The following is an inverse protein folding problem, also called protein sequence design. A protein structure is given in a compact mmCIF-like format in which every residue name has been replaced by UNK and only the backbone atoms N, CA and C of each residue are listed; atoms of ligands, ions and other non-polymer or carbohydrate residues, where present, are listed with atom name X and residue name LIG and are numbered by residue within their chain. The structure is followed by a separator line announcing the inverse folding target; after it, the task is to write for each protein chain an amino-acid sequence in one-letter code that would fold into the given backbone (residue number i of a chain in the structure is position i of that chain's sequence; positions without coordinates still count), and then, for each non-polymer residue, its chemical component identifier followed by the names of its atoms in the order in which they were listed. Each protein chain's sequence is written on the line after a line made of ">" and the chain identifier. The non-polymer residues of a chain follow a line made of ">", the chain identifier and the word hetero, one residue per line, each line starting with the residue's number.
data_IF_494188537395
#
_entry.id   IF_494188537395
#
_cell.length_a   1.000
_cell.length_b   1.000
_cell.length_c   1.000
_cell.angle_alpha   90.00
_cell.angle_beta   90.00
_cell.angle_gamma   90.00
#
_symmetry.space_group_name_H-M   'P 1'
#
loop_
_entity.id
_entity.type
_entity.pdbx_description
1 polymer ?
#
# COMPACT_ATOMS: atom_id res chain seq x y z
N UNK A 1 19.57 -18.17 25.18
CA UNK A 1 20.10 -16.56 25.73
C UNK A 1 18.81 -15.69 26.08
N UNK A 2 18.95 -14.32 26.98
CA UNK A 2 17.63 -14.08 27.41
C UNK A 2 18.08 -12.72 26.19
N UNK A 3 16.19 -12.67 25.49
CA UNK A 3 16.00 -12.37 24.33
C UNK A 3 15.99 -10.41 25.18
N UNK A 4 17.03 -10.11 24.22
CA UNK A 4 17.36 -8.42 24.18
C UNK A 4 15.85 -7.85 23.83
N UNK A 5 15.48 -6.71 24.85
CA UNK A 5 14.66 -5.86 24.92
C UNK A 5 14.32 -5.36 23.25
N UNK A 6 13.51 -4.99 22.69
CA UNK A 6 12.96 -4.79 21.49
C UNK A 6 13.88 -2.91 21.40
N UNK A 7 13.21 -2.06 22.93
CA UNK A 7 14.18 -1.02 22.30
C UNK A 7 15.17 -1.07 22.92
N UNK A 8 16.64 -1.85 22.84
CA UNK A 8 17.71 -1.94 22.50
C UNK A 8 18.12 -2.34 21.31
N UNK A 9 17.42 -3.38 20.76
CA UNK A 9 17.65 -3.70 19.33
C UNK A 9 17.18 -2.48 18.42
N UNK A 10 15.86 -1.50 18.74
CA UNK A 10 16.01 -0.49 18.39
C UNK A 10 17.00 0.45 18.33
N UNK A 11 17.06 0.92 19.22
CA UNK A 11 18.17 2.13 19.52
C UNK A 11 19.29 1.42 18.81
N UNK A 12 19.98 -0.10 18.90
CA UNK A 12 21.20 0.04 18.43
C UNK A 12 21.13 -0.01 16.90
N UNK A 13 20.09 -0.46 15.75
CA UNK A 13 19.47 -0.22 14.57
C UNK A 13 19.79 1.07 14.27
N UNK A 14 19.07 1.96 14.84
CA UNK A 14 18.76 3.21 14.79
C UNK A 14 20.27 4.20 14.56
N UNK A 15 21.40 3.85 15.77
CA UNK A 15 22.81 3.52 15.78
C UNK A 15 23.71 3.48 14.45
N UNK A 16 23.23 2.23 14.17
CA UNK A 16 24.02 1.74 13.04
C UNK A 16 23.61 2.26 12.00
N UNK A 17 22.07 2.54 11.75
CA UNK A 17 21.35 3.55 10.04
C UNK A 17 22.03 4.91 10.12
N UNK A 18 22.36 5.66 11.33
CA UNK A 18 22.97 6.55 11.23
C UNK A 18 24.24 6.71 10.76
N UNK A 19 25.03 5.93 11.47
CA UNK A 19 26.43 5.77 10.98
C UNK A 19 26.81 5.14 9.21
N UNK A 20 26.11 4.34 9.13
CA UNK A 20 26.02 3.86 7.95
C UNK A 20 25.43 4.91 6.65
N UNK A 21 24.12 5.53 7.16
CA UNK A 21 23.91 6.43 6.03
C UNK A 21 23.31 7.76 6.87
N UNK A 22 24.95 8.55 6.63
CA UNK A 22 24.56 10.13 6.54
C UNK A 22 23.50 10.85 5.77
N UNK A 23 22.19 10.73 6.17
CA UNK A 23 21.34 11.46 5.13
C UNK A 23 21.40 12.65 5.80
N UNK A 24 21.57 13.69 4.53
CA UNK A 24 21.26 15.14 4.64
C UNK A 24 19.64 15.16 4.93
N UNK A 25 19.38 15.77 6.62
CA UNK A 25 18.52 16.04 7.36
C UNK A 25 17.83 17.42 6.41
N UNK A 26 16.73 17.36 5.93
CA UNK A 26 15.55 18.57 5.50
C UNK A 26 14.78 19.22 6.52
N UNK A 27 14.85 20.44 7.15
CA UNK A 27 13.75 21.01 7.23
C UNK A 27 12.91 20.87 6.64
N UNK A 28 11.21 20.30 7.11
CA UNK A 28 10.32 20.39 6.53
C UNK A 28 9.35 21.77 6.88
N UNK A 29 9.90 22.54 7.81
CA UNK A 29 9.16 23.65 8.23
C UNK A 29 9.08 25.07 7.86
N UNK A 30 10.38 24.94 6.83
CA UNK A 30 10.27 26.15 6.19
C UNK A 30 9.34 26.08 4.77
N UNK A 31 9.58 24.52 4.10
CA UNK A 31 8.73 24.41 2.92
C UNK A 31 7.32 24.37 3.49
N UNK A 32 6.42 24.04 4.63
CA UNK A 32 5.02 23.64 4.92
C UNK A 32 4.87 25.28 5.41
N UNK A 33 5.59 26.51 5.24
CA UNK A 33 5.38 27.57 5.97
C UNK A 33 4.93 28.21 4.64
N UNK A 34 6.12 28.07 3.16
CA UNK A 34 5.94 28.83 2.36
C UNK A 34 4.44 28.43 1.92
N UNK A 35 4.01 27.15 2.57
CA UNK A 35 2.84 26.66 1.42
C UNK A 35 1.45 26.86 2.58
N UNK A 36 1.79 27.89 3.56
CA UNK A 36 0.49 28.47 4.73
C UNK A 36 0.11 27.29 5.19
N UNK A 37 0.75 25.89 5.27
CA UNK A 37 -0.64 24.58 6.02
C UNK A 37 -1.33 24.27 4.68
N UNK A 38 -1.24 24.70 3.59
CA UNK A 38 -1.92 24.01 2.00
C UNK A 38 -1.65 22.66 2.26
N UNK A 39 -2.55 21.54 1.50
CA UNK A 39 -2.13 20.25 1.55
C UNK A 39 -1.87 20.03 0.07
N UNK A 40 -0.80 19.20 -0.30
CA UNK A 40 -0.18 18.98 -1.75
C UNK A 40 -1.21 18.30 -2.29
N UNK A 41 -1.38 16.77 -1.71
CA UNK A 41 -2.38 15.77 -2.18
C UNK A 41 -3.70 15.41 -1.69
N UNK A 42 -4.53 16.63 -2.47
CA UNK A 42 -5.79 17.24 -2.58
C UNK A 42 -6.36 15.65 -3.19
N UNK A 43 -7.79 15.83 -3.04
CA UNK A 43 -8.52 14.99 -3.61
C UNK A 43 -8.57 15.58 -5.46
N UNK A 44 -8.89 16.85 -5.25
CA UNK A 44 -8.56 17.16 -7.12
C UNK A 44 -7.50 16.99 -7.34
N UNK A 45 -6.37 17.15 -6.91
CA UNK A 45 -5.09 17.09 -7.81
C UNK A 45 -4.87 15.54 -8.16
N UNK A 46 -5.52 14.72 -7.11
CA UNK A 46 -5.44 13.01 -7.46
C UNK A 46 -6.31 12.90 -8.80
N UNK A 47 -7.68 13.43 -8.73
CA UNK A 47 -8.82 13.58 -9.89
C UNK A 47 -8.43 14.03 -11.15
N UNK A 48 -7.08 15.41 -10.99
CA UNK A 48 -6.46 15.34 -12.56
C UNK A 48 -5.47 13.99 -12.54
N UNK A 49 -4.62 14.22 -11.59
CA UNK A 49 -3.70 12.84 -12.46
C UNK A 49 -4.22 12.24 -12.97
N UNK A 50 -4.96 11.68 -12.66
CA UNK A 50 -5.99 10.22 -13.34
C UNK A 50 -6.57 10.51 -14.56
N UNK A 51 -7.45 11.93 -14.70
CA UNK A 51 -7.93 12.31 -16.01
C UNK A 51 -6.09 12.56 -16.83
N UNK A 52 -5.12 12.98 -16.48
CA UNK A 52 -3.82 13.16 -17.21
C UNK A 52 -3.24 11.78 -17.58
N UNK A 53 -3.02 11.20 -16.57
CA UNK A 53 -2.47 9.47 -16.88
C UNK A 53 -3.37 8.85 -18.00
N UNK A 54 -4.96 9.07 -18.15
CA UNK A 54 -5.63 8.18 -18.76
C UNK A 54 -5.75 8.93 -20.41
N UNK A 55 -5.66 10.51 -20.21
CA UNK A 55 -5.24 10.86 -21.61
C UNK A 55 -3.75 10.51 -21.70
N UNK A 56 -2.99 10.27 -21.65
CA UNK A 56 -1.13 9.81 -21.96
C UNK A 56 -1.52 8.61 -22.22
N UNK A 57 -2.16 7.78 -22.15
CA UNK A 57 -2.68 6.44 -22.69
C UNK A 57 -3.36 6.12 -23.63
N UNK A 58 -4.20 7.55 -23.70
CA UNK A 58 -5.12 7.29 -24.92
C UNK A 58 -3.92 8.17 -26.60
N UNK A 59 -3.67 9.20 -26.01
CA UNK A 59 -2.84 10.01 -27.02
C UNK A 59 -1.28 10.45 -26.24
N UNK A 60 -0.26 9.97 -27.28
CA UNK A 60 0.87 9.71 -26.54
C UNK A 60 1.64 10.95 -27.38
N UNK A 61 0.97 11.42 -28.38
CA UNK A 61 2.15 12.84 -28.54
C UNK A 61 1.15 13.83 -28.67
N UNK A 62 0.58 14.03 -27.40
CA UNK A 62 -0.30 15.34 -26.79
C UNK A 62 0.52 15.34 -25.19
N UNK A 63 0.97 16.34 -25.56
CA UNK A 63 1.66 16.68 -24.03
C UNK A 63 0.57 17.10 -23.15
N UNK A 64 0.85 16.73 -21.77
CA UNK A 64 -0.02 16.89 -20.58
C UNK A 64 0.33 18.57 -19.42
N UNK A 65 -0.42 19.08 -19.72
CA UNK A 65 -0.04 20.28 -18.55
C UNK A 65 -0.48 19.99 -16.82
N UNK A 66 0.65 19.89 -16.15
CA UNK A 66 0.50 19.72 -14.97
C UNK A 66 0.88 21.16 -14.51
N UNK A 67 -0.10 21.33 -13.19
CA UNK A 67 -0.32 22.40 -12.76
C UNK A 67 0.99 21.97 -11.58
N UNK A 68 1.93 22.48 -10.54
CA UNK A 68 2.96 22.10 -10.20
C UNK A 68 2.78 22.90 -8.87
N UNK A 69 3.25 22.55 -7.59
CA UNK A 69 3.03 22.18 -5.78
C UNK A 69 2.82 24.47 -5.88
N UNK A 70 3.50 24.77 -6.54
CA UNK A 70 3.78 26.59 -6.63
C UNK A 70 2.94 27.35 -7.42
N UNK A 71 1.61 26.42 -8.12
CA UNK A 71 0.49 27.12 -9.23
C UNK A 71 1.63 27.59 -10.81
N UNK A 72 2.49 27.08 -10.51
CA UNK A 72 3.25 27.35 -11.95
C UNK A 72 2.53 26.19 -12.74
N UNK A 73 2.75 25.91 -14.06
CA UNK A 73 1.94 25.26 -15.07
C UNK A 73 3.54 24.27 -15.79
N UNK A 74 3.32 23.54 -15.85
CA UNK A 74 4.58 22.48 -16.81
C UNK A 74 4.42 21.00 -17.49
N UNK A 75 4.58 21.58 -18.51
CA UNK A 75 4.54 20.34 -20.03
C UNK A 75 5.12 19.14 -19.53
N UNK A 76 4.54 18.26 -19.49
CA UNK A 76 5.16 16.88 -19.45
C UNK A 76 4.79 15.70 -20.78
N UNK A 77 5.44 16.02 -21.40
CA UNK A 77 5.54 14.88 -22.70
C UNK A 77 5.47 13.16 -21.86
N UNK A 78 4.57 12.86 -22.39
CA UNK A 78 4.76 11.16 -22.49
C UNK A 78 5.66 10.63 -23.70
N UNK A 79 7.04 9.87 -23.05
CA UNK A 79 7.86 9.72 -23.46
C UNK A 79 7.35 9.09 -24.91
N UNK A 80 7.88 9.36 -26.15
CA UNK A 80 7.67 9.34 -27.50
C UNK A 80 8.36 8.43 -28.04
N UNK A 81 8.02 6.60 -27.15
CA UNK A 81 8.09 5.21 -27.79
C UNK A 81 7.09 4.52 -26.66
N UNK A 82 6.04 5.42 -25.74
CA UNK A 82 5.58 4.06 -24.90
C UNK A 82 3.91 3.66 -25.26
N UNK A 83 4.03 3.61 -26.30
CA UNK A 83 2.70 2.70 -27.61
C UNK A 83 2.63 1.60 -27.26
N UNK A 84 3.87 0.95 -26.58
CA UNK A 84 3.59 -0.70 -25.81
C UNK A 84 3.26 -1.38 -25.12
N UNK A 85 3.47 -0.13 -23.84
CA UNK A 85 4.07 -0.65 -22.55
C UNK A 85 2.66 0.61 -21.80
N UNK A 86 2.39 1.61 -22.30
CA UNK A 86 1.32 2.39 -21.43
C UNK A 86 2.03 3.09 -19.83
N UNK A 87 1.51 3.95 -19.99
CA UNK A 87 1.70 5.30 -18.90
C UNK A 87 1.43 5.05 -17.15
N UNK A 88 1.73 5.42 -16.58
CA UNK A 88 1.95 5.36 -14.85
C UNK A 88 2.43 7.10 -14.29
N UNK A 89 1.67 6.75 -12.94
CA UNK A 89 2.20 7.71 -12.67
C UNK A 89 3.27 7.63 -11.25
N UNK A 90 4.21 8.72 -11.11
CA UNK A 90 5.22 8.45 -9.95
C UNK A 90 4.84 9.85 -9.18
N UNK A 91 4.44 9.35 -8.02
CA UNK A 91 4.34 10.33 -7.12
C UNK A 91 5.36 10.77 -6.32
N UNK A 92 5.96 12.15 -5.75
CA UNK A 92 7.11 12.58 -5.48
C UNK A 92 6.32 13.36 -3.77
N UNK A 93 7.90 13.26 -3.46
CA UNK A 93 7.35 13.03 -1.70
C UNK A 93 7.45 14.60 -1.48
N UNK A 94 7.40 15.19 -0.10
CA UNK A 94 7.46 16.23 0.18
C UNK A 94 8.99 16.81 0.70
N UNK A 95 10.06 16.05 0.74
CA UNK A 95 11.42 16.06 0.78
C UNK A 95 11.77 16.19 -0.63
N UNK A 96 11.13 16.21 -2.16
CA UNK A 96 11.34 16.55 -3.12
C UNK A 96 11.22 17.61 -3.60
N UNK A 97 9.92 18.51 -3.21
CA UNK A 97 9.42 19.65 -3.41
C UNK A 97 10.48 20.86 -2.74
N UNK A 98 11.22 20.23 -0.97
CA UNK A 98 12.29 20.66 -0.70
C UNK A 98 12.92 21.23 -1.15
N UNK A 99 13.37 19.71 -2.27
CA UNK A 99 14.80 20.01 -2.90
C UNK A 99 14.27 20.68 -4.49
N UNK A 100 13.46 21.21 -4.26
CA UNK A 100 13.47 22.14 -5.44
C UNK A 100 12.65 21.32 -7.27
N UNK A 101 11.90 20.23 -6.35
CA UNK A 101 10.78 19.41 -7.91
C UNK A 101 9.67 20.38 -7.54
N UNK A 102 8.75 20.42 -8.91
CA UNK A 102 8.15 21.44 -9.57
C UNK A 102 6.74 20.77 -9.26
N UNK A 103 6.37 19.57 -9.42
CA UNK A 103 4.87 19.00 -9.63
C UNK A 103 5.17 17.66 -8.57
N UNK A 104 3.68 17.38 -8.02
CA UNK A 104 3.58 16.35 -7.67
C UNK A 104 3.68 15.13 -8.11
N UNK A 105 3.26 14.68 -8.84
CA UNK A 105 3.46 13.78 -9.86
C UNK A 105 4.15 13.94 -10.95
N UNK A 106 4.55 12.67 -11.78
CA UNK A 106 5.38 12.51 -13.18
C UNK A 106 4.74 11.83 -13.84
N UNK A 107 4.51 11.85 -15.15
CA UNK A 107 3.46 10.85 -15.93
C UNK A 107 5.20 9.75 -16.71
N UNK A 108 4.88 8.43 -16.40
CA UNK A 108 6.59 7.76 -16.45
C UNK A 108 5.91 6.41 -17.25
N UNK A 109 6.24 5.90 -18.38
CA UNK A 109 6.80 4.88 -19.02
C UNK A 109 6.04 4.18 -18.32
N UNK A 110 5.45 2.83 -17.81
CA UNK A 110 5.17 1.54 -17.90
C UNK A 110 6.33 0.85 -18.32
N UNK A 111 7.49 0.61 -17.30
CA UNK A 111 8.27 -0.55 -18.20
C UNK A 111 8.32 -1.99 -17.80
N UNK A 112 7.14 -2.16 -17.26
CA UNK A 112 7.01 -3.93 -16.91
C UNK A 112 6.31 -4.53 -17.94
N UNK A 113 6.71 -4.85 -18.60
CA UNK A 113 6.34 -5.79 -19.65
C UNK A 113 5.39 -7.29 -19.38
N UNK A 114 4.18 -6.78 -19.61
CA UNK A 114 3.27 -8.08 -18.92
C UNK A 114 2.01 -7.84 -18.08
N UNK A 115 2.76 -6.35 -17.27
CA UNK A 115 1.75 -5.70 -16.43
C UNK A 115 0.50 -5.44 -16.86
N UNK A 116 -0.38 -5.69 -16.11
CA UNK A 116 -1.98 -4.77 -16.81
C UNK A 116 -1.75 -3.75 -16.92
N UNK A 117 -2.37 -3.49 -18.43
CA UNK A 117 -2.03 -2.03 -18.99
C UNK A 117 -2.93 -1.22 -17.78
N UNK A 118 -3.23 -0.11 -17.84
CA UNK A 118 -3.62 0.42 -16.85
C UNK A 118 -5.38 1.07 -17.37
N UNK A 119 -5.39 0.83 -18.45
CA UNK A 119 -6.59 0.91 -19.08
C UNK A 119 -7.86 0.09 -19.13
N UNK A 120 -7.07 -1.25 -18.26
CA UNK A 120 -7.94 -2.28 -17.72
C UNK A 120 -8.73 -1.70 -16.12
N UNK A 121 -7.95 -0.84 -15.42
CA UNK A 121 -8.25 -0.68 -14.16
C UNK A 121 -8.79 1.02 -13.92
N UNK A 122 -9.36 1.38 -14.55
CA UNK A 122 -9.97 3.09 -14.41
C UNK A 122 -10.51 3.25 -13.57
N UNK A 123 -11.27 2.66 -12.94
CA UNK A 123 -11.94 2.87 -11.26
C UNK A 123 -12.71 1.82 -11.08
N UNK A 124 -13.28 1.54 -10.08
CA UNK A 124 -14.46 0.39 -9.89
C UNK A 124 -15.65 0.65 -10.52
N UNK A 125 -15.88 -0.70 -11.71
CA UNK A 125 -16.12 -0.88 -12.44
C UNK A 125 -16.04 -1.42 -13.71
N UNK A 126 -16.91 -2.54 -14.28
CA UNK A 126 -16.84 -3.46 -15.15
C UNK A 126 -15.96 -2.63 -16.24
N UNK A 127 -14.96 -3.15 -16.95
CA UNK A 127 -14.75 -3.17 -18.39
C UNK A 127 -14.18 -3.98 -19.34
N UNK A 128 -14.00 -4.05 -20.38
CA UNK A 128 -13.70 -5.41 -20.82
C UNK A 128 -12.48 -5.83 -20.14
N UNK A 129 -11.62 -5.68 -20.08
CA UNK A 129 -11.03 -6.81 -19.15
C UNK A 129 -11.30 -7.58 -18.12
N UNK A 130 -11.75 -6.94 -17.03
CA UNK A 130 -12.57 -7.51 -15.85
C UNK A 130 -13.76 -8.75 -16.33
N UNK A 131 -14.58 -8.04 -17.22
CA UNK A 131 -15.53 -8.58 -18.09
C UNK A 131 -14.66 -9.98 -19.08
N UNK A 132 -13.36 -9.83 -19.41
CA UNK A 132 -12.72 -10.87 -19.77
C UNK A 132 -12.42 -12.13 -18.85
N UNK A 133 -12.21 -11.30 -17.55
CA UNK A 133 -11.31 -12.37 -16.59
C UNK A 133 -12.37 -13.08 -15.91
N UNK A 134 -13.85 -12.63 -15.81
CA UNK A 134 -14.97 -13.34 -15.38
C UNK A 134 -15.17 -14.33 -16.09
N UNK A 135 -14.80 -14.25 -17.28
CA UNK A 135 -15.48 -15.59 -17.88
C UNK A 135 -14.22 -16.31 -18.74
N UNK A 136 -12.66 -15.89 -18.10
CA UNK A 136 -11.59 -16.67 -17.79
C UNK A 136 -11.37 -17.77 -17.19
N UNK A 137 -11.21 -18.85 -17.24
CA UNK A 137 -10.66 -20.16 -16.29
C UNK A 137 -10.19 -19.80 -15.27
N UNK A 138 -10.26 -20.33 -14.22
CA UNK A 138 -9.82 -20.03 -12.90
C UNK A 138 -8.48 -21.07 -12.86
N UNK A 139 -7.06 -19.69 -12.59
CA UNK A 139 -5.74 -20.26 -12.83
C UNK A 139 -6.04 -21.49 -11.62
N UNK A 140 -4.65 -22.41 -12.13
CA UNK A 140 -4.94 -23.86 -11.53
C UNK A 140 -4.39 -23.47 -10.16
N UNK A 141 -3.57 -22.84 -9.77
CA UNK A 141 -3.08 -21.90 -8.17
C UNK A 141 -4.03 -21.58 -6.96
N UNK A 142 -5.59 -21.41 -8.15
CA UNK A 142 -6.29 -21.22 -6.78
C UNK A 142 -6.23 -22.13 -5.48
N UNK A 143 -6.42 -23.84 -5.86
CA UNK A 143 -6.57 -24.72 -4.93
C UNK A 143 -5.80 -24.34 -4.11
N UNK A 144 -4.55 -24.47 -4.03
CA UNK A 144 -3.39 -23.76 -2.71
C UNK A 144 -3.32 -22.95 -2.30
N UNK A 145 -4.23 -21.87 -3.04
CA UNK A 145 -4.36 -20.63 -2.47
C UNK A 145 -5.55 -20.59 -1.40
N UNK A 146 -6.74 -21.73 -1.74
CA UNK A 146 -8.01 -21.73 -0.90
C UNK A 146 -7.10 -22.81 0.12
N UNK A 147 -6.29 -24.00 -0.04
CA UNK A 147 -5.63 -24.47 0.95
C UNK A 147 -5.23 -23.17 2.26
N UNK A 148 -4.50 -22.60 1.49
CA UNK A 148 -3.47 -21.24 2.32
C UNK A 148 -4.53 -21.24 3.43
N UNK A 149 -5.51 -20.34 3.01
CA UNK A 149 -6.65 -20.10 3.60
C UNK A 149 -7.48 -21.03 4.89
N UNK A 150 -7.27 -22.22 4.54
CA UNK A 150 -7.28 -23.24 5.46
C UNK A 150 -7.01 -23.11 6.75
N UNK A 151 -5.26 -22.89 6.59
CA UNK A 151 -4.46 -23.29 7.12
C UNK A 151 -3.82 -21.96 8.07
N UNK A 152 -4.59 -20.95 7.35
CA UNK A 152 -4.69 -19.48 8.08
C UNK A 152 -5.58 -19.22 9.07
N UNK A 153 -6.53 -20.01 9.02
CA UNK A 153 -7.68 -19.49 9.20
C UNK A 153 -8.23 -20.75 10.82
N UNK A 154 -7.05 -21.77 10.92
CA UNK A 154 -6.76 -22.95 11.80
C UNK A 154 -5.40 -22.06 12.62
N UNK A 155 -5.01 -21.17 12.07
CA UNK A 155 -3.25 -20.51 12.88
C UNK A 155 -3.32 -19.96 13.93
N UNK A 156 -3.12 -19.72 15.37
CA UNK A 156 -2.93 -19.69 16.54
C UNK A 156 -2.84 -17.81 16.06
N UNK A 157 -1.88 -17.29 15.40
CA UNK A 157 -1.82 -16.48 14.44
C UNK A 157 -3.47 -15.75 14.22
N UNK A 158 -4.25 -16.13 13.43
CA UNK A 158 -5.60 -15.33 13.17
C UNK A 158 -6.24 -15.66 14.29
N UNK A 159 -6.18 -16.43 15.30
CA UNK A 159 -6.63 -16.04 16.37
C UNK A 159 -6.43 -15.24 17.45
N UNK A 160 -5.59 -14.86 16.91
CA UNK A 160 -4.98 -13.38 17.89
C UNK A 160 -5.21 -12.50 17.24
N UNK A 161 -5.07 -12.52 16.00
CA UNK A 161 -5.67 -10.79 14.87
C UNK A 161 -6.70 -10.73 15.12
N UNK A 162 -7.74 -11.59 15.11
CA UNK A 162 -9.28 -11.33 15.40
C UNK A 162 -9.28 -10.65 16.81
N UNK A 163 -8.83 -10.65 17.61
CA UNK A 163 -8.64 -9.92 18.96
C UNK A 163 -8.47 -8.62 19.02
N UNK A 164 -7.69 -8.11 18.06
CA UNK A 164 -7.33 -6.94 17.36
C UNK A 164 -8.14 -6.62 16.24
N UNK A 165 -8.56 -6.97 15.61
CA UNK A 165 -9.73 -6.71 14.94
C UNK A 165 -11.27 -6.60 15.13
N UNK A 166 -11.66 -6.86 16.52
CA UNK A 166 -12.67 -7.16 17.07
C UNK A 166 -12.35 -5.90 18.08
N UNK A 167 -11.39 -5.55 18.34
CA UNK A 167 -11.35 -4.41 19.14
C UNK A 167 -11.56 -3.11 17.98
N UNK A 168 -10.92 -3.16 16.77
CA UNK A 168 -10.94 -2.26 16.02
C UNK A 168 -12.91 -2.27 15.74
N UNK A 169 -13.05 -3.28 15.40
CA UNK A 169 -14.87 -3.10 14.85
C UNK A 169 -15.99 -2.71 16.00
N UNK A 170 -14.89 -2.78 17.29
CA UNK A 170 -15.59 -2.19 18.56
C UNK A 170 -15.59 -0.37 18.70
N UNK A 171 -14.69 0.08 18.10
CA UNK A 171 -14.09 1.51 17.38
C UNK A 171 -14.68 1.83 16.37
N UNK A 172 -14.57 1.09 15.12
CA UNK A 172 -15.13 1.84 13.53
C UNK A 172 -15.75 0.90 12.69
N UNK A 173 -16.78 1.79 12.08
CA UNK A 173 -17.31 0.97 10.84
C UNK A 173 -16.22 0.89 9.77
N UNK A 174 -15.86 -0.26 9.35
CA UNK A 174 -14.91 -0.24 8.33
C UNK A 174 -15.56 -0.51 7.00
N UNK A 175 -15.95 0.01 5.84
CA UNK A 175 -17.01 -0.04 4.89
C UNK A 175 -15.59 -1.07 3.69
N UNK A 176 -14.63 -0.70 3.50
CA UNK A 176 -13.98 -0.97 2.43
C UNK A 176 -12.55 -1.16 2.71
N UNK A 177 -11.36 -1.96 2.14
CA UNK A 177 -10.28 -2.36 2.21
C UNK A 177 -9.40 -1.96 1.22
N UNK A 178 -8.05 -1.11 1.50
CA UNK A 178 -7.55 -0.71 0.06
C UNK A 178 -5.84 -1.58 0.60
N UNK A 179 -5.66 -2.38 -0.69
CA UNK A 179 -4.28 -2.77 -0.28
C UNK A 179 -3.44 -2.06 -1.08
N UNK A 180 -2.22 -1.61 -0.66
CA UNK A 180 -1.05 -1.01 -1.64
C UNK A 180 0.25 -2.13 -1.57
N UNK A 181 1.02 -1.94 -2.63
CA UNK A 181 2.16 -2.81 -2.63
C UNK A 181 2.20 -4.28 -2.59
N UNK A 182 1.37 -4.67 -2.37
CA UNK A 182 1.18 -6.51 -2.22
C UNK A 182 1.86 -7.27 -3.17
N UNK A 183 2.87 -6.79 -4.39
CA UNK A 183 3.17 -7.24 -5.23
C UNK A 183 2.17 -8.62 -6.12
N UNK A 184 2.82 -8.56 -7.25
CA UNK A 184 1.79 -10.11 -7.66
C UNK A 184 1.89 -11.17 -7.29
N UNK A 185 0.39 -11.41 -7.12
CA UNK A 185 0.22 -13.23 -6.48
C UNK A 185 1.44 -14.43 -6.96
N UNK A 186 1.37 -13.58 -8.57
CA UNK A 186 2.24 -14.85 -9.15
C UNK A 186 3.12 -14.37 -9.61
N UNK A 187 4.80 -14.24 -9.15
CA UNK A 187 5.88 -13.92 -9.59
C UNK A 187 6.21 -14.49 -10.76
N UNK A 188 6.79 -13.87 -11.87
CA UNK A 188 7.42 -14.57 -12.63
C UNK A 188 8.55 -15.56 -12.68
N UNK A 189 8.61 -16.73 -12.89
CA UNK A 189 9.23 -17.71 -13.23
C UNK A 189 10.66 -17.32 -13.56
N UNK A 190 11.47 -16.74 -13.06
CA UNK A 190 12.62 -16.31 -13.24
C UNK A 190 13.79 -17.12 -12.97
N UNK A 191 13.10 -18.78 -11.76
CA UNK A 191 14.22 -19.95 -11.59
C UNK A 191 14.01 -20.51 -12.66
N UNK A 192 13.42 -20.51 -14.07
CA UNK A 192 13.57 -21.06 -15.36
C UNK A 192 15.05 -21.08 -15.64
N UNK A 193 15.73 -19.71 -15.65
CA UNK A 193 16.38 -19.03 -16.52
C UNK A 193 17.61 -19.38 -15.92
N UNK A 194 17.84 -19.84 -14.81
CA UNK A 194 19.41 -19.94 -14.24
C UNK A 194 19.70 -21.58 -13.63
N UNK A 195 18.87 -22.56 -13.77
CA UNK A 195 18.62 -24.02 -13.48
C UNK A 195 19.09 -24.37 -12.36
N UNK A 196 19.12 -23.44 -10.93
CA UNK A 196 19.07 -23.74 -10.01
C UNK A 196 17.51 -23.73 -9.65
N UNK A 197 16.74 -24.63 -9.40
CA UNK A 197 15.38 -25.42 -8.96
C UNK A 197 15.20 -24.82 -8.05
N UNK A 198 15.56 -23.84 -7.39
CA UNK A 198 15.11 -23.62 -5.93
C UNK A 198 14.00 -22.07 -6.35
N UNK A 199 13.27 -22.37 -6.38
CA UNK A 199 11.96 -21.86 -6.53
C UNK A 199 12.20 -20.72 -5.12
N UNK A 200 12.07 -19.57 -5.85
CA UNK A 200 11.87 -18.38 -4.69
C UNK A 200 10.33 -17.83 -5.19
N UNK A 201 9.42 -18.79 -6.29
CA UNK A 201 8.24 -18.08 -6.49
C UNK A 201 7.44 -18.09 -5.02
N UNK A 202 7.64 -17.25 -3.90
CA UNK A 202 6.97 -16.68 -3.02
C UNK A 202 5.99 -16.52 -3.59
N UNK A 203 4.52 -17.14 -3.22
CA UNK A 203 3.14 -17.08 -3.78
C UNK A 203 2.91 -15.90 -2.36
N UNK A 204 2.91 -14.98 -3.39
CA UNK A 204 2.38 -13.44 -2.47
C UNK A 204 0.44 -13.37 -2.41
N UNK A 205 -0.35 -14.45 -2.81
CA UNK A 205 -1.50 -14.71 -2.56
C UNK A 205 -1.63 -14.69 -0.83
N UNK A 206 -0.87 -14.69 -0.17
CA UNK A 206 -1.11 -14.91 1.08
C UNK A 206 -1.60 -13.66 1.45
N UNK A 207 -0.57 -12.33 0.84
CA UNK A 207 -0.88 -11.46 1.20
C UNK A 207 -2.57 -10.66 1.06
N UNK A 208 -3.05 -10.79 -0.07
CA UNK A 208 -4.60 -10.96 -0.80
C UNK A 208 -5.39 -11.18 0.30
N UNK A 209 -5.24 -12.86 0.43
CA UNK A 209 -5.74 -13.33 1.29
C UNK A 209 -6.61 -13.04 2.44
N UNK A 210 -5.23 -12.48 3.34
CA UNK A 210 -5.10 -12.06 4.32
C UNK A 210 -6.30 -10.43 4.60
N UNK A 211 -6.55 -9.79 3.56
CA UNK A 211 -7.26 -8.90 3.46
C UNK A 211 -9.12 -9.25 2.98
N UNK A 212 -8.89 -10.13 2.54
CA UNK A 212 -10.28 -10.71 2.26
C UNK A 212 -10.56 -11.59 3.90
N UNK A 213 -10.13 -12.15 4.49
CA UNK A 213 -10.16 -13.11 5.58
C UNK A 213 -10.45 -11.67 7.13
N UNK A 214 -9.82 -10.80 6.95
CA UNK A 214 -9.95 -9.75 7.63
C UNK A 214 -11.55 -8.97 7.08
N UNK A 215 -11.81 -8.82 5.96
CA UNK A 215 -12.89 -8.50 5.41
C UNK A 215 -14.19 -9.18 6.05
N UNK A 216 -14.36 -10.68 6.08
CA UNK A 216 -14.94 -11.55 6.26
C UNK A 216 -15.48 -11.71 7.81
N UNK A 217 -14.34 -11.52 8.48
CA UNK A 217 -14.42 -11.48 9.74
C UNK A 217 -15.19 -10.11 10.47
N UNK A 218 -14.41 -8.55 10.16
CA UNK A 218 -15.09 -7.25 10.16
C UNK A 218 -16.87 -7.51 10.01
N UNK A 219 -16.93 -7.61 8.38
CA UNK A 219 -18.14 -7.98 7.95
C UNK A 219 -18.88 -8.23 9.29
N UNK A 220 -18.65 -10.03 9.34
CA UNK A 220 -19.33 -11.01 10.45
C UNK A 220 -19.58 -10.42 11.99
N UNK A 221 -18.84 -9.19 12.77
CA UNK A 221 -18.99 -8.90 13.97
C UNK A 221 -19.99 -7.25 13.71
N UNK A 222 -20.04 -6.94 12.29
CA UNK A 222 -20.69 -5.36 11.99
C UNK A 222 -22.27 -6.14 12.13
N UNK A 223 -22.23 -7.57 11.22
CA UNK A 223 -23.51 -8.34 10.85
C UNK A 223 -24.43 -8.91 12.30
N UNK A 224 -23.70 -9.10 13.18
CA UNK A 224 -23.71 -9.33 14.64
C UNK A 224 -24.58 -8.14 15.43
N UNK A 225 -24.37 -7.24 15.29
CA UNK A 225 -24.84 -5.88 15.41
C UNK A 225 -26.04 -5.30 14.66
N UNK A 226 -25.57 -5.47 12.93
CA UNK A 226 -26.76 -4.69 12.30
C UNK A 226 -26.80 -5.99 11.12
N UNK A 227 -27.74 -6.95 11.27
CA UNK A 227 -28.33 -8.02 9.95
C UNK A 227 -27.93 -7.06 8.25
N UNK A 228 -28.11 -5.97 8.14
CA UNK A 228 -28.32 -5.66 7.06
C UNK A 228 -27.00 -4.55 6.94
N UNK A 229 -25.83 -4.98 7.46
CA UNK A 229 -24.50 -4.49 7.74
C UNK A 229 -23.82 -4.71 6.19
N UNK A 230 -23.97 -3.53 5.64
CA UNK A 230 -23.22 -3.54 3.74
C UNK A 230 -21.61 -4.72 3.98
N UNK A 231 -21.88 -5.37 2.67
CA UNK A 231 -20.42 -6.46 2.60
C UNK A 231 -18.91 -4.44 2.70
N UNK A 232 -18.05 -5.49 2.63
CA UNK A 232 -16.70 -4.99 2.88
C UNK A 232 -16.25 -4.84 1.42
N UNK A 233 -16.45 -3.68 0.90
CA UNK A 233 -15.50 -4.10 -0.80
C UNK A 233 -14.00 -4.20 -0.40
N UNK A 234 -12.75 -4.59 -0.98
CA UNK A 234 -11.91 -4.90 -0.74
C UNK A 234 -10.91 -4.52 -1.95
N UNK A 235 -9.95 -3.73 -2.59
CA UNK A 235 -9.39 -2.86 -3.62
C UNK A 235 -8.04 -3.31 -3.03
N UNK A 236 -7.45 -3.42 -4.47
CA UNK A 236 -6.03 -3.79 -4.65
C UNK A 236 -5.36 -2.76 -5.89
N UNK A 237 -3.73 -2.67 -5.24
CA UNK A 237 -3.05 -2.06 -6.43
C UNK A 237 -1.56 -2.37 -6.35
N UNK A 238 -1.33 -2.80 -7.21
CA UNK A 238 0.31 -2.80 -7.46
C UNK A 238 0.65 -2.87 -8.42
N UNK A 239 1.70 -1.81 -9.38
CA UNK A 239 2.55 -1.77 -10.37
C UNK A 239 2.18 -3.14 -11.11
N UNK A 240 2.82 -4.14 -10.54
CA UNK A 240 3.23 -4.90 -11.36
C UNK A 240 2.48 -6.47 -11.38
N UNK A 241 1.19 -5.85 -10.99
CA UNK A 241 -0.21 -6.69 -11.10
C UNK A 241 -0.09 -7.32 -12.70
N UNK A 242 -0.33 -8.18 -12.84
CA UNK A 242 -1.00 -8.62 -14.80
C UNK A 242 -1.77 -9.45 -14.79
N UNK A 243 -2.38 -9.42 -15.82
CA UNK A 243 -3.42 -9.84 -16.57
C UNK A 243 -4.38 -11.23 -15.80
N UNK A 244 -2.82 -12.28 -14.88
CA UNK A 244 -3.28 -13.22 -15.00
C UNK A 244 -3.72 -13.14 -13.04
N UNK A 245 -3.17 -11.91 -12.45
CA UNK A 245 -3.39 -12.08 -10.78
C UNK A 245 -4.93 -11.31 -10.89
N UNK A 246 -5.80 -10.38 -11.98
CA UNK A 246 -6.67 -10.05 -12.39
C UNK A 246 -7.55 -11.27 -12.53
N UNK A 247 -7.31 -12.57 -13.37
CA UNK A 247 -8.14 -13.31 -13.27
C UNK A 247 -8.23 -14.25 -12.15
N UNK A 248 -7.23 -14.25 -11.32
CA UNK A 248 -6.79 -14.80 -9.69
C UNK A 248 -7.95 -14.36 -8.84
N UNK A 249 -7.71 -12.72 -8.83
CA UNK A 249 -8.82 -11.70 -8.40
C UNK A 249 -10.20 -12.31 -8.13
N UNK A 250 -10.47 -12.93 -9.23
CA UNK A 250 -12.24 -12.65 -9.35
C UNK A 250 -12.38 -13.97 -8.81
N UNK A 251 -11.46 -14.95 -9.06
CA UNK A 251 -11.81 -16.41 -8.31
C UNK A 251 -11.04 -16.55 -6.34
N UNK A 252 -10.98 -15.00 -6.02
CA UNK A 252 -10.27 -15.29 -4.58
C UNK A 252 -11.57 -15.61 -3.98
N UNK A 253 -11.62 -16.71 -2.64
CA UNK A 253 -12.76 -16.35 -1.62
C UNK A 253 -13.92 -15.46 -1.57
N UNK A 254 -12.62 -13.92 -1.58
CA UNK A 254 -13.54 -13.16 -1.65
C UNK A 254 -13.26 -12.19 -2.28
N UNK A 255 -14.04 -11.33 -3.51
CA UNK A 255 -13.53 -11.16 -5.07
C UNK A 255 -12.56 -9.72 -4.44
N UNK A 256 -11.76 -9.30 -4.87
CA UNK A 256 -10.91 -8.22 -4.77
C UNK A 256 -10.59 -7.55 -6.11
N UNK A 257 -11.09 -6.43 -6.32
CA UNK A 257 -11.24 -5.59 -7.27
C UNK A 257 -9.82 -4.45 -7.07
N UNK A 258 -9.24 -4.93 -8.40
CA UNK A 258 -7.98 -4.03 -8.93
C UNK A 258 -8.55 -2.97 -9.03
N UNK A 259 -7.80 -1.89 -8.81
CA UNK A 259 -7.71 -0.22 -8.89
C UNK A 259 -6.35 -0.16 -9.82
N UNK A 260 -6.09 1.25 -10.62
CA UNK A 260 -5.12 1.81 -11.06
C UNK A 260 -4.96 2.87 -10.07
N UNK A 261 -3.69 3.83 -10.42
CA UNK A 261 -3.38 4.53 -9.60
C UNK A 261 -3.49 5.87 -10.54
N UNK A 262 -4.60 6.86 -9.62
CA UNK A 262 -4.73 6.99 -8.41
C UNK A 262 -6.19 6.78 -7.98
N UNK A 263 -6.69 6.29 -8.59
CA UNK A 263 -7.93 5.41 -7.89
C UNK A 263 -7.90 4.73 -6.36
N UNK A 264 -6.83 4.01 -6.01
CA UNK A 264 -6.77 3.31 -5.07
C UNK A 264 -6.59 4.46 -4.17
N UNK A 265 -6.31 5.28 -3.94
CA UNK A 265 -6.09 6.72 -2.91
C UNK A 265 -7.14 7.06 -3.04
N UNK A 266 -8.14 7.70 -4.11
CA UNK A 266 -9.10 8.29 -4.23
C UNK A 266 -10.43 7.13 -3.31
N UNK A 267 -10.02 5.72 -3.32
CA UNK A 267 -11.02 5.15 -2.41
C UNK A 267 -11.10 5.04 -1.62
N UNK A 268 -9.88 5.89 -0.32
CA UNK A 268 -9.09 5.45 1.07
C UNK A 268 -10.37 6.92 1.32
N UNK A 269 -11.25 6.52 2.58
CA UNK A 269 -12.16 7.38 2.84
C UNK A 269 -11.84 7.34 4.69
N UNK A 270 -12.44 7.94 5.47
CA UNK A 270 -12.11 7.56 7.17
C UNK A 270 -12.94 6.51 7.62
N UNK A 271 -13.40 5.56 6.49
CA UNK A 271 -14.11 4.25 6.42
C UNK A 271 -12.83 3.52 6.08
N UNK A 272 -12.18 3.36 5.64
CA UNK A 272 -11.49 2.59 5.12
C UNK A 272 -10.14 2.12 6.04
N UNK A 273 -10.26 0.62 6.15
CA UNK A 273 -8.87 0.33 6.45
C UNK A 273 -7.73 -0.22 5.00
N UNK A 274 -6.62 0.73 5.77
CA UNK A 274 -5.42 0.59 4.45
C UNK A 274 -4.63 -1.19 4.63
N UNK A 275 -3.84 -1.50 3.89
CA UNK A 275 -3.11 -2.40 4.10
C UNK A 275 -1.83 -1.84 3.29
N UNK A 276 -1.11 -1.92 3.35
CA UNK A 276 0.31 -1.45 2.91
C UNK A 276 0.99 -1.95 3.13
N UNK A 277 1.93 -3.78 2.59
CA UNK A 277 2.96 -4.04 2.71
C UNK A 277 4.17 -4.04 1.90
N UNK A 278 5.33 -3.88 2.13
CA UNK A 278 6.67 -3.48 1.58
C UNK A 278 6.16 -2.20 0.42
N UNK A 279 5.55 -1.17 1.04
CA UNK A 279 5.32 -0.02 -0.10
C UNK A 279 6.98 0.70 0.08
N UNK A 280 7.23 1.10 -1.47
CA UNK A 280 8.76 1.54 -1.12
C UNK A 280 8.73 3.04 -0.40
N UNK A 281 10.09 3.09 0.35
CA UNK A 281 10.00 4.06 0.81
C UNK A 281 9.69 6.08 0.54
N UNK A 282 10.47 5.62 -0.90
CA UNK A 282 10.18 6.81 -1.91
C UNK A 282 8.98 6.82 -2.40
N UNK A 283 7.88 6.23 -2.00
CA UNK A 283 6.55 6.61 -2.42
C UNK A 283 5.78 6.97 -1.54
N UNK A 284 5.10 8.32 -1.50
CA UNK A 284 4.88 9.29 -0.54
C UNK A 284 3.30 8.42 0.09
N UNK A 285 3.26 7.41 0.07
CA UNK A 285 1.68 6.57 0.43
C UNK A 285 1.05 7.19 1.18
N UNK A 286 1.97 7.67 3.03
CA UNK A 286 1.71 8.23 3.98
C UNK A 286 1.45 9.57 3.81
N UNK A 287 1.95 10.55 3.20
CA UNK A 287 1.63 11.79 2.84
C UNK A 287 0.75 11.86 2.37
N UNK A 288 0.19 11.19 1.19
CA UNK A 288 -0.79 11.33 0.45
C UNK A 288 -2.12 11.21 1.61
N UNK A 289 -1.88 9.38 1.98
CA UNK A 289 -3.17 9.55 3.11
C UNK A 289 -3.37 10.38 3.52
N UNK A 290 -2.75 10.57 4.43
CA UNK A 290 -2.53 12.22 5.47
C UNK A 290 -3.24 13.39 4.68
N UNK A 291 -2.84 14.13 3.65
CA UNK A 291 -3.10 15.16 2.85
C UNK A 291 -4.65 15.11 2.52
N UNK A 292 -4.78 13.24 2.19
CA UNK A 292 -6.18 13.59 2.03
C UNK A 292 -6.98 13.61 3.08
N UNK A 293 -6.97 12.80 4.10
CA UNK A 293 -7.92 12.65 5.10
C UNK A 293 -7.35 13.17 6.48
N UNK A 294 -6.30 14.28 6.62
CA UNK A 294 -6.25 14.86 8.19
C UNK A 294 -7.54 16.10 8.06
N UNK A 295 -7.40 16.52 9.17
CA UNK A 295 -7.59 16.14 10.56
C UNK A 295 -8.49 14.77 11.15
N UNK A 296 -8.51 14.16 10.42
CA UNK A 296 -9.04 12.30 10.60
C UNK A 296 -8.10 11.25 9.85
N UNK A 297 -8.12 10.45 9.46
CA UNK A 297 -7.41 9.48 8.72
C UNK A 297 -8.38 8.47 8.69
N UNK A 298 -7.56 7.16 7.66
CA UNK A 298 -8.17 5.79 7.48
C UNK A 298 -8.82 4.93 8.95
N UNK A 299 -9.83 4.54 8.86
CA UNK A 299 -10.36 3.64 10.35
C UNK A 299 -9.24 3.34 11.11
N UNK A 300 -8.02 2.47 9.60
CA UNK A 300 -6.84 1.76 10.22
C UNK A 300 -6.03 1.80 9.31
N UNK A 301 -4.91 1.47 9.60
CA UNK A 301 -3.77 1.27 8.83
C UNK A 301 -3.20 -0.12 9.00
N UNK A 302 -2.77 -0.86 8.71
CA UNK A 302 -1.70 -2.27 8.56
C UNK A 302 -0.61 -2.24 7.61
N UNK A 303 0.37 -1.67 7.92
CA UNK A 303 1.57 -1.13 7.50
C UNK A 303 2.64 -1.88 8.28
N UNK A 304 4.15 -1.88 7.46
CA UNK A 304 5.65 -1.68 7.94
C UNK A 304 5.21 -0.63 8.99
N UNK A 305 5.89 -0.26 10.39
CA UNK A 305 6.11 -0.11 11.38
C UNK A 305 6.78 1.88 10.50
N UNK A 306 6.28 2.46 11.21
CA UNK A 306 6.57 3.94 10.99
C UNK A 306 7.31 3.94 11.93
N UNK A 307 8.49 4.85 11.62
CA UNK A 307 9.41 5.05 12.68
C UNK A 307 9.33 6.69 13.23
N UNK A 308 8.94 6.90 14.22
CA UNK A 308 9.35 8.07 14.95
C UNK A 308 10.94 8.02 15.58
N UNK A 309 12.16 9.23 14.84
CA UNK A 309 12.89 9.62 15.12
C UNK A 309 13.19 10.87 15.77
N UNK A 310 14.26 10.68 16.65
CA UNK A 310 14.69 11.84 17.51
C UNK A 310 14.40 13.49 16.44
N UNK A 311 14.83 13.14 15.45
CA UNK A 311 15.04 14.41 14.78
C UNK A 311 13.54 15.46 13.97
N UNK A 312 12.38 14.21 14.00
CA UNK A 312 11.19 14.61 13.54
C UNK A 312 10.33 16.12 14.95
N UNK A 313 11.35 15.61 16.01
CA UNK A 313 10.98 16.28 17.32
C UNK A 313 11.30 17.67 16.72
N UNK A 314 12.40 17.96 16.17
CA UNK A 314 12.98 19.28 15.51
C UNK A 314 12.79 19.71 13.65
N UNK A 315 11.46 18.77 13.71
CA UNK A 315 10.73 19.15 12.55
C UNK A 315 11.45 18.84 11.16
N UNK A 316 13.18 17.96 11.12
CA UNK A 316 13.52 17.18 10.13
C UNK A 316 13.03 16.16 9.84
N UNK A 317 13.50 15.88 8.55
CA UNK A 317 13.30 13.97 8.03
C UNK A 317 14.28 14.18 7.07
N UNK A 318 14.84 12.75 7.05
CA UNK A 318 15.79 11.96 6.44
C UNK A 318 14.88 11.88 5.06
N UNK A 319 15.67 11.60 3.46
CA UNK A 319 14.58 11.84 2.27
C UNK A 319 13.98 10.58 2.33
N UNK A 320 14.22 9.28 2.86
CA UNK A 320 13.46 8.28 2.43
C UNK A 320 12.51 7.67 4.18
N UNK A 321 12.53 8.96 4.74
CA UNK A 321 11.92 8.93 6.16
C UNK A 321 10.25 8.56 5.69
N UNK A 322 9.38 7.61 5.88
CA UNK A 322 7.99 7.75 5.60
C UNK A 322 7.10 8.24 6.47
N UNK A 323 8.00 9.04 7.64
CA UNK A 323 7.86 10.32 8.72
C UNK A 323 7.89 11.72 8.35
N UNK A 324 6.32 12.69 8.27
CA UNK A 324 6.62 13.74 8.01
C UNK A 324 6.14 14.40 9.00
N UNK A 325 5.83 15.67 9.36
CA UNK A 325 5.38 15.98 10.03
C UNK A 325 3.77 16.13 9.90
N UNK A 326 3.23 16.26 8.57
CA UNK A 326 1.81 16.14 8.53
C UNK A 326 1.35 14.12 8.60
N UNK A 327 2.44 13.58 8.54
CA UNK A 327 2.02 12.21 8.60
C UNK A 327 2.04 12.21 10.24
N UNK A 328 3.26 12.51 10.76
CA UNK A 328 3.57 12.31 12.08
C UNK A 328 2.17 12.71 13.50
N UNK A 329 1.35 14.25 12.91
CA UNK A 329 0.14 14.77 13.09
C UNK A 329 -1.22 13.77 13.11
N UNK A 330 -1.17 12.67 11.81
CA UNK A 330 -2.10 12.01 11.54
C UNK A 330 -1.91 11.13 12.44
N UNK A 331 -0.47 9.92 12.56
CA UNK A 331 -0.20 9.16 13.27
C UNK A 331 -0.57 8.95 14.75
N UNK A 332 -0.45 10.20 15.24
CA UNK A 332 -1.18 10.81 16.76
C UNK A 332 -2.55 10.19 16.91
N UNK A 333 -3.20 10.25 15.78
CA UNK A 333 -4.47 9.85 16.35
C UNK A 333 -4.69 7.99 16.83
N UNK A 334 -3.76 7.35 16.49
CA UNK A 334 -4.09 6.03 16.24
C UNK A 334 -3.07 5.12 17.52
N UNK A 335 -3.76 4.15 17.77
CA UNK A 335 -3.55 3.62 18.91
C UNK A 335 -2.18 2.13 18.15
N UNK A 336 -1.65 1.89 18.23
CA UNK A 336 -0.43 1.07 17.68
C UNK A 336 -0.63 -0.66 18.67
N UNK A 337 -0.44 -1.69 17.65
CA UNK A 337 -0.93 -3.27 18.33
C UNK A 337 0.29 -4.06 17.05
N UNK A 338 1.76 -4.05 17.46
CA UNK A 338 2.56 -4.90 17.09
C UNK A 338 2.02 -5.89 16.06
N UNK A 339 2.34 -6.65 15.37
CA UNK A 339 1.78 -7.91 14.90
C UNK A 339 3.23 -8.84 14.97
N UNK A 340 3.96 -8.90 15.77
CA UNK A 340 5.20 -9.52 15.96
C UNK A 340 4.25 -10.50 17.24
N UNK A 341 3.68 -10.00 17.98
CA UNK A 341 2.98 -10.32 19.52
C UNK A 341 1.79 -11.64 18.59
N UNK A 342 1.60 -11.85 17.74
CA UNK A 342 0.86 -12.81 17.09
C UNK A 342 1.81 -14.08 16.99
N UNK A 343 2.96 -13.98 18.16
CA UNK A 343 3.74 -15.33 18.16
C UNK A 343 4.31 -15.92 17.00
N UNK A 344 5.41 -15.12 16.72
CA UNK A 344 6.12 -15.71 15.79
C UNK A 344 7.40 -15.74 16.61
N UNK A 345 8.08 -15.58 17.46
CA UNK A 345 9.18 -15.55 18.50
C UNK A 345 10.01 -17.07 18.12
N UNK A 346 8.94 -18.36 17.97
CA UNK A 346 9.66 -19.57 17.91
C UNK A 346 10.18 -19.85 16.86
N UNK A 347 9.79 -18.86 15.48
CA UNK A 347 10.65 -19.24 13.72
C UNK A 347 11.35 -18.32 14.17
N UNK A 348 12.86 -18.96 14.50
CA UNK A 348 14.23 -18.81 13.87
C UNK A 348 14.04 -18.59 12.49
N UNK A 349 13.53 -17.20 12.47
CA UNK A 349 14.12 -16.06 11.46
C UNK A 349 15.53 -15.80 11.25
N UNK A 350 15.84 -16.62 10.90
CA UNK A 350 17.14 -16.29 9.86
C UNK A 350 16.55 -15.22 9.20
N UNK A 351 17.27 -14.42 8.53
CA UNK A 351 17.24 -13.15 7.32
C UNK A 351 17.40 -14.27 6.24
N UNK A 352 16.24 -14.83 5.40
CA UNK A 352 15.71 -16.12 4.63
C UNK A 352 15.52 -17.25 4.84
N UNK A 353 14.85 -18.07 6.06
CA UNK A 353 14.33 -18.90 6.40
C UNK A 353 12.84 -18.57 6.21
N UNK A 354 11.94 -18.43 4.89
CA UNK A 354 11.10 -18.26 4.67
C UNK A 354 10.06 -19.18 4.67
N UNK A 355 10.49 -20.62 5.32
CA UNK A 355 9.35 -21.89 5.38
C UNK A 355 7.83 -21.18 5.87
N UNK A 356 7.40 -19.87 6.66
CA UNK A 356 6.64 -19.58 6.98
C UNK A 356 5.77 -18.75 6.03
N UNK A 357 4.82 -18.57 5.25
CA UNK A 357 4.16 -18.06 4.43
C UNK A 357 4.11 -16.73 4.69
N UNK A 358 3.91 -16.51 5.86
CA UNK A 358 3.22 -15.13 6.67
C UNK A 358 4.11 -14.63 7.35
N UNK A 359 5.35 -15.24 7.56
CA UNK A 359 6.67 -14.40 8.10
C UNK A 359 6.45 -12.86 7.44
N UNK A 360 6.28 -12.46 6.47
CA UNK A 360 5.74 -11.01 6.23
C UNK A 360 5.01 -9.75 7.16
N UNK A 361 4.34 -10.60 8.05
CA UNK A 361 3.63 -10.07 8.63
C UNK A 361 4.84 -9.45 9.77
N UNK A 362 5.45 -10.31 10.38
CA UNK A 362 6.46 -9.51 11.27
C UNK A 362 6.68 -8.47 11.65
N UNK A 363 6.98 -7.54 10.63
CA UNK A 363 7.64 -5.93 10.35
C UNK A 363 6.09 -5.02 10.88
N UNK A 364 5.08 -5.86 10.99
CA UNK A 364 3.78 -5.13 10.92
C UNK A 364 2.93 -4.71 11.91
N UNK A 365 2.73 -3.59 11.62
CA UNK A 365 1.71 -2.98 12.99
C UNK A 365 0.59 -2.38 12.73
N UNK A 366 -0.74 -3.11 13.15
CA UNK A 366 -1.87 -2.48 12.93
C UNK A 366 -1.99 -1.26 13.81
N UNK A 367 -2.50 0.01 13.31
CA UNK A 367 -2.41 1.37 13.88
C UNK A 367 -4.10 1.55 13.49
N UNK A 368 -4.65 1.56 14.76
CA UNK A 368 -6.56 1.79 14.90
C UNK A 368 -7.00 3.11 15.59
N UNK A 369 -7.50 3.82 14.92
CA UNK A 369 -7.86 5.13 15.31
C UNK A 369 -8.92 5.03 16.20
N UNK A 370 -9.00 6.01 17.65
CA UNK A 370 -9.63 6.06 18.38
C UNK A 370 -10.91 6.66 18.59
N UNK A 371 -10.96 7.54 17.58
CA UNK A 371 -12.68 7.99 17.50
C UNK A 371 -13.33 7.36 16.31
N UNK A 372 -12.64 6.41 15.86
CA UNK A 372 -13.14 5.53 14.68
C UNK A 372 -14.24 4.54 14.35
#
# INVERSE_FOLDING_TARGET
>A
MRPVSMAVAKAAHEKEYLINYPQALISLTDFERDFAGQRIFTRSLLEQAASDVDQARRDEDTPIVVEGVRGDFYEIWPYGGVSSYGAHLAWKKYSDFALAQPTAYLIVPNLNIGSVTQTDTLGPGENAAWSRAKRTREPREMGRIRQMEQEWLASAQWAQMKKSLAALAGKAQVKNIVCIAMGPMFSFDYSKTNGTGDTFCRERAHQHLLAGCIARFLRSQYAAKDPNAPAIDVYAYDPDYTPKDMVAFEHFPLPITMLSDPHHYLAITPHTLVISASCPAFVPNHEIIADLLYPSGPAAILSNEVWAHPWHKEEKVALLDVWTPRVGKMMEMYEQEDMERLGWDDIELGYGDTKHPWAWLNPMVLYSRDDA
#
